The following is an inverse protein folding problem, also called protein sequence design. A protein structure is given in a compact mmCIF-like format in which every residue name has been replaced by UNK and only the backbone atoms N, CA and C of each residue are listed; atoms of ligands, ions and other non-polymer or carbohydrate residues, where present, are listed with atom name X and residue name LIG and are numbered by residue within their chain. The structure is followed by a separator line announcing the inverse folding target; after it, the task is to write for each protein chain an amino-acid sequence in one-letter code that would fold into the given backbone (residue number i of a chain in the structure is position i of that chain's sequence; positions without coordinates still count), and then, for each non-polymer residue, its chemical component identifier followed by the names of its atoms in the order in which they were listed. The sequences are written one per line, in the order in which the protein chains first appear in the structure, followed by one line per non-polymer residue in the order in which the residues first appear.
data_IF_484083138303
#
_entry.id   IF_484083138303
#
_cell.length_a   1.000
_cell.length_b   1.000
_cell.length_c   1.000
_cell.angle_alpha   90.00
_cell.angle_beta   90.00
_cell.angle_gamma   90.00
#
_symmetry.space_group_name_H-M   'P 1'
#
loop_
_entity.id
_entity.type
_entity.pdbx_description
1 polymer ?
#
# COMPACT_ATOMS: atom_id res chain seq x y z
N UNK A 1 -9.17 8.70 -0.80
CA UNK A 1 -8.64 7.78 -1.43
C UNK A 1 -7.93 6.63 -0.55
N UNK A 2 -7.22 6.03 -0.86
CA UNK A 2 -6.54 4.95 0.65
C UNK A 2 -6.19 5.73 1.53
N UNK A 3 -5.55 5.51 2.48
CA UNK A 3 -5.73 6.32 3.96
C UNK A 3 -4.12 7.61 4.10
N UNK A 4 -3.83 7.42 2.80
CA UNK A 4 -2.34 8.74 2.80
C UNK A 4 -2.89 9.58 1.91
N UNK A 5 -3.93 9.42 1.38
CA UNK A 5 -4.23 10.77 0.45
C UNK A 5 -5.51 11.17 0.57
N UNK A 6 -5.97 12.45 0.48
CA UNK A 6 -7.73 13.27 0.27
C UNK A 6 -7.16 13.91 -0.73
N UNK A 7 -8.68 14.37 -1.12
CA UNK A 7 -8.59 15.69 -2.00
C UNK A 7 -8.74 16.89 -0.60
N UNK A 8 -8.73 18.21 -0.51
CA UNK A 8 -9.21 19.35 0.04
C UNK A 8 -9.27 20.79 -0.69
N UNK A 9 -10.06 21.26 -0.28
CA UNK A 9 -10.44 22.65 -0.72
C UNK A 9 -10.09 23.70 0.00
N UNK A 10 -8.60 24.43 -0.59
CA UNK A 10 -8.10 25.43 0.83
C UNK A 10 -8.94 26.54 0.72
N UNK A 11 -8.86 27.01 1.78
CA UNK A 11 -9.70 27.89 3.06
C UNK A 11 -9.17 29.77 2.38
N UNK A 12 -8.23 29.90 1.70
CA UNK A 12 -7.37 31.12 0.97
C UNK A 12 -7.96 31.27 -0.35
N UNK A 13 -8.02 30.54 -1.28
CA UNK A 13 -8.14 30.58 -2.39
C UNK A 13 -9.22 29.61 -3.48
N UNK A 14 -10.11 28.92 -2.51
CA UNK A 14 -11.17 27.71 -2.63
C UNK A 14 -10.45 27.15 -4.19
N UNK A 15 -9.40 26.72 -3.62
CA UNK A 15 -8.14 25.61 -4.77
C UNK A 15 -8.77 23.90 -4.27
N UNK A 16 -9.41 23.38 -5.56
CA UNK A 16 -9.14 22.08 -5.35
C UNK A 16 -7.54 21.45 -5.41
N UNK A 17 -7.31 20.54 -4.74
CA UNK A 17 -5.91 19.77 -4.64
C UNK A 17 -5.81 18.85 -4.08
N UNK A 18 -4.79 17.42 -4.13
CA UNK A 18 -5.07 16.13 -3.59
C UNK A 18 -4.04 16.36 -2.87
N UNK A 19 -3.92 15.89 -1.45
CA UNK A 19 -2.87 15.77 -0.75
C UNK A 19 -2.38 14.34 -0.34
N UNK A 20 -0.81 14.09 -1.03
CA UNK A 20 -0.46 13.05 -0.43
C UNK A 20 0.23 13.04 1.06
N UNK A 21 0.01 12.48 1.81
CA UNK A 21 1.13 12.08 2.79
C UNK A 21 2.20 11.41 2.80
N UNK A 22 3.38 13.11 3.53
CA UNK A 22 4.51 12.23 3.18
C UNK A 22 4.96 11.63 4.19
N UNK A 23 5.59 10.40 4.44
CA UNK A 23 6.92 9.82 5.59
C UNK A 23 5.99 8.33 5.68
N UNK A 24 4.27 8.39 5.02
CA UNK A 24 4.50 6.73 4.94
C UNK A 24 3.54 6.46 3.98
N UNK A 25 2.89 5.44 4.03
CA UNK A 25 2.18 4.74 2.67
C UNK A 25 1.19 3.89 3.25
N UNK A 26 0.22 3.60 3.35
CA UNK A 26 -1.20 2.80 3.63
C UNK A 26 -1.52 1.64 2.45
N UNK A 27 -1.73 0.97 2.93
CA UNK A 27 -2.26 -0.36 2.39
C UNK A 27 -3.25 -0.35 1.30
N UNK A 28 -4.09 -0.28 0.28
CA UNK A 28 -4.69 -0.04 -0.87
C UNK A 28 -6.08 -0.41 -0.53
N UNK A 29 -6.72 0.65 -1.04
CA UNK A 29 -8.24 -0.02 -0.74
C UNK A 29 -9.00 -0.21 -1.98
N UNK A 30 -9.94 -1.44 -1.78
CA UNK A 30 -10.33 -2.26 -3.10
C UNK A 30 -10.90 -1.32 -4.08
N UNK A 31 -11.32 -0.02 -4.02
CA UNK A 31 -11.88 1.03 -5.33
C UNK A 31 -12.44 -0.21 -6.48
N UNK A 32 -13.21 -0.95 -6.16
CA UNK A 32 -14.11 -1.96 -7.19
C UNK A 32 -13.25 -3.31 -7.24
N UNK A 33 -13.14 -3.79 -6.35
CA UNK A 33 -12.55 -5.66 -6.06
C UNK A 33 -13.20 -6.49 -6.88
N UNK A 34 -12.39 -6.72 -8.03
CA UNK A 34 -12.71 -7.06 -9.13
C UNK A 34 -13.23 -6.08 -10.41
N UNK A 35 -12.75 -5.34 -10.62
CA UNK A 35 -13.09 -4.10 -11.70
C UNK A 35 -11.85 -4.45 -12.75
N UNK A 36 -10.59 -5.02 -12.04
CA UNK A 36 -9.48 -5.48 -13.03
C UNK A 36 -9.67 -6.89 -13.34
N UNK A 37 -8.69 -7.09 -14.23
CA UNK A 37 -8.55 -8.62 -15.15
C UNK A 37 -7.78 -9.18 -13.65
N UNK A 38 -7.05 -8.23 -13.26
CA UNK A 38 -5.58 -8.92 -11.96
C UNK A 38 -6.39 -8.92 -10.69
N UNK A 39 -7.69 -8.01 -10.57
CA UNK A 39 -7.95 -8.41 -9.47
C UNK A 39 -9.34 -8.75 -9.47
N UNK A 40 -10.17 -9.64 -10.28
CA UNK A 40 -10.61 -10.39 -10.72
C UNK A 40 -9.87 -11.69 -10.30
N UNK A 41 -8.74 -12.41 -10.62
CA UNK A 41 -8.27 -13.23 -11.05
C UNK A 41 -7.74 -13.47 -9.30
N UNK A 42 -6.85 -12.52 -8.98
CA UNK A 42 -6.55 -12.60 -7.48
C UNK A 42 -7.87 -12.84 -6.68
N UNK A 43 -9.34 -12.64 -6.72
CA UNK A 43 -10.48 -12.55 -6.01
C UNK A 43 -10.79 -14.06 -6.03
N UNK A 44 -10.64 -14.63 -7.28
CA UNK A 44 -11.18 -16.53 -7.40
C UNK A 44 -10.65 -17.02 -6.94
N UNK A 45 -8.72 -16.65 -6.86
CA UNK A 45 -7.97 -17.57 -6.28
C UNK A 45 -7.89 -16.95 -4.50
N UNK A 46 -8.53 -16.10 -4.17
CA UNK A 46 -8.55 -16.18 -2.52
C UNK A 46 -7.16 -15.83 -1.81
N UNK A 47 -6.67 -14.87 -2.88
CA UNK A 47 -5.21 -14.43 -2.51
C UNK A 47 -5.50 -13.76 -1.51
N UNK A 48 -5.19 -13.83 -0.54
CA UNK A 48 -4.57 -13.51 0.81
C UNK A 48 -3.75 -12.33 1.04
N UNK A 49 -2.60 -11.97 0.24
CA UNK A 49 -2.22 -10.53 0.00
C UNK A 49 -3.24 -9.26 -0.29
N UNK A 50 -4.04 -9.78 -1.33
CA UNK A 50 -5.01 -8.74 -1.79
C UNK A 50 -6.30 -8.75 -0.63
N UNK A 51 -6.75 -9.25 0.13
CA UNK A 51 -7.59 -9.57 1.11
C UNK A 51 -7.06 -8.56 2.35
N UNK A 52 -5.56 -8.91 2.54
CA UNK A 52 -4.88 -7.80 3.59
C UNK A 52 -4.70 -6.66 3.19
N UNK A 53 -4.46 -6.55 2.26
CA UNK A 53 -4.17 -4.89 1.55
C UNK A 53 -5.68 -4.35 1.89
N UNK A 54 -6.39 -4.73 1.17
CA UNK A 54 -7.88 -4.04 0.81
C UNK A 54 -8.34 -3.93 2.70
N UNK A 55 -8.29 -5.33 3.18
CA UNK A 55 -8.92 -4.98 4.47
C UNK A 55 -8.30 -3.68 5.45
N UNK A 56 -7.16 -4.30 5.70
CA UNK A 56 -6.30 -2.63 6.41
C UNK A 56 -6.28 -1.32 5.59
N UNK A 57 -6.59 -1.24 4.29
CA UNK A 57 -6.44 -0.35 3.49
C UNK A 57 -7.80 0.51 3.85
N UNK A 58 -9.01 -0.11 4.17
CA UNK A 58 -10.64 0.41 4.14
C UNK A 58 -10.70 0.79 5.68
N UNK A 59 -10.32 0.12 6.62
CA UNK A 59 -9.89 0.15 8.06
C UNK A 59 -8.56 1.88 8.53
N UNK A 60 -8.00 1.93 7.47
CA UNK A 60 -6.96 3.03 7.73
C UNK A 60 -8.14 4.56 7.46
N UNK A 61 -8.66 4.29 5.91
CA UNK A 61 -9.79 4.90 5.15
C UNK A 61 -10.77 5.45 6.27
N UNK A 62 -11.06 4.51 6.96
CA UNK A 62 -12.49 4.77 8.08
C UNK A 62 -12.01 5.64 9.10
N UNK A 63 -10.85 5.23 9.76
CA UNK A 63 -9.76 5.61 10.74
C UNK A 63 -9.58 7.57 10.36
N UNK A 64 -9.13 7.33 8.94
CA UNK A 64 -8.78 8.94 8.54
C UNK A 64 -9.81 9.46 8.50
N UNK A 65 -11.25 9.03 8.03
CA UNK A 65 -12.80 10.18 7.67
C UNK A 65 -12.95 10.36 9.30
N UNK A 66 -12.59 9.61 10.63
CA UNK A 66 -12.96 9.60 11.73
C UNK A 66 -12.51 10.79 12.39
N UNK A 67 -11.21 10.73 11.84
CA UNK A 67 -10.56 11.54 12.50
C UNK A 67 -10.87 13.37 12.03
N UNK A 68 -10.61 13.03 10.70
CA UNK A 68 -10.57 14.35 10.00
C UNK A 68 -12.68 14.70 10.71
N UNK A 69 -13.14 14.36 10.67
CA UNK A 69 -14.73 14.50 11.11
C UNK A 69 -14.96 15.06 12.09
N UNK A 70 -13.92 14.85 13.23
CA UNK A 70 -13.93 15.24 14.53
C UNK A 70 -13.29 16.54 14.67
N UNK A 71 -12.52 16.78 13.51
CA UNK A 71 -11.79 17.76 13.20
C UNK A 71 -12.81 19.11 12.79
N UNK A 72 -14.10 18.64 12.74
CA UNK A 72 -15.11 19.24 11.42
C UNK A 72 -14.93 19.09 10.15
N UNK A 73 -14.31 18.32 9.71
CA UNK A 73 -13.82 18.41 8.30
C UNK A 73 -12.64 19.34 7.75
N UNK A 74 -11.82 19.80 8.85
CA UNK A 74 -11.09 20.63 8.49
C UNK A 74 -9.73 19.68 8.93
N UNK A 75 -8.58 20.51 8.18
CA UNK A 75 -7.39 20.06 7.96
C UNK A 75 -6.37 21.07 8.07
N UNK A 76 -5.09 21.16 8.87
CA UNK A 76 -4.21 22.47 8.44
C UNK A 76 -3.01 21.03 7.20
N UNK A 77 -2.29 21.69 6.82
CA UNK A 77 -1.45 21.14 5.58
C UNK A 77 -0.56 22.06 5.78
N UNK A 78 0.82 21.46 6.05
CA UNK A 78 2.34 21.83 5.70
C UNK A 78 2.33 21.48 4.63
N UNK A 79 2.57 21.65 3.40
CA UNK A 79 3.21 21.50 2.52
C UNK A 79 4.55 21.50 2.10
N UNK A 80 5.27 20.26 1.90
CA UNK A 80 6.72 19.98 1.82
C UNK A 80 7.10 19.57 0.14
N UNK A 81 6.20 19.34 -0.91
CA UNK A 81 6.43 19.30 -2.13
C UNK A 81 5.41 19.46 -3.16
N UNK A 82 5.12 19.62 -4.32
CA UNK A 82 4.26 20.35 -5.26
C UNK A 82 4.34 18.84 -6.26
N UNK A 83 3.74 18.01 -7.25
CA UNK A 83 3.75 17.53 -8.01
C UNK A 83 2.42 18.34 -9.26
N UNK A 84 3.18 18.02 -10.03
CA UNK A 84 2.05 18.83 -11.48
C UNK A 84 1.71 17.59 -12.38
N UNK A 85 0.16 17.49 -12.21
CA UNK A 85 -0.65 16.66 -12.69
C UNK A 85 -1.42 16.96 -13.93
N UNK A 86 -0.48 17.17 -15.27
CA UNK A 86 -1.33 17.53 -16.54
C UNK A 86 -2.65 16.82 -17.05
N UNK A 87 -3.72 17.59 -17.51
CA UNK A 87 -4.94 16.73 -16.80
C UNK A 87 -6.12 16.21 -15.52
N UNK A 88 -5.21 16.63 -14.41
CA UNK A 88 -5.80 16.29 -13.24
C UNK A 88 -5.37 17.15 -12.45
N UNK A 89 -6.01 17.59 -10.66
CA UNK A 89 -6.00 18.17 -9.88
C UNK A 89 -4.97 18.57 -9.68
N UNK A 90 -3.81 19.30 -9.27
CA UNK A 90 -2.74 19.50 -8.74
C UNK A 90 -2.30 18.54 -7.39
N UNK A 91 -1.46 18.14 -7.42
CA UNK A 91 -1.23 17.24 -6.06
C UNK A 91 0.15 17.79 -5.27
N UNK A 92 -0.08 17.90 -4.01
CA UNK A 92 1.00 18.28 -3.15
C UNK A 92 1.11 17.35 -2.15
N UNK A 93 2.36 17.18 -1.81
CA UNK A 93 3.03 16.26 -0.66
C UNK A 93 2.65 16.74 0.97
N UNK A 94 2.18 16.85 1.88
CA UNK A 94 2.68 17.36 3.23
C UNK A 94 2.14 16.62 4.16
N UNK A 95 2.72 17.38 5.21
CA UNK A 95 2.32 17.15 7.07
C UNK A 95 1.17 17.10 7.12
N UNK A 96 0.00 16.27 7.76
CA UNK A 96 -1.49 16.69 7.81
C UNK A 96 -1.20 16.79 9.67
N UNK A 97 -1.98 18.12 9.70
CA UNK A 97 -2.23 18.15 11.09
C UNK A 97 -4.70 18.88 11.43
N UNK A 98 -4.91 17.81 12.35
CA UNK A 98 -6.36 18.00 13.19
C UNK A 98 -6.02 19.91 13.64
N UNK A 99 -7.07 20.53 13.64
CA UNK A 99 -6.91 21.75 14.07
C UNK A 99 -6.57 21.96 15.58
N UNK A 100 -6.74 20.43 16.27
CA UNK A 100 -5.99 20.91 17.60
C UNK A 100 -4.31 20.68 17.75
N UNK A 101 -3.94 19.98 16.50
CA UNK A 101 -2.24 20.29 16.61
C UNK A 101 -2.07 18.66 16.12
N UNK A 102 -2.46 17.85 16.59
CA UNK A 102 -2.70 16.24 16.34
C UNK A 102 -1.85 15.78 15.03
N UNK A 103 -0.97 14.87 14.37
CA UNK A 103 -0.79 14.88 13.88
C UNK A 103 -1.01 13.78 13.34
N UNK A 104 -1.73 13.52 11.72
CA UNK A 104 -2.69 12.35 11.32
C UNK A 104 -1.63 11.56 11.06
N UNK A 105 -0.35 11.52 10.61
CA UNK A 105 0.13 10.39 9.96
C UNK A 105 1.19 9.58 11.70
N UNK A 106 0.75 10.24 12.27
CA UNK A 106 1.43 9.47 13.80
C UNK A 106 0.51 8.92 14.11
N UNK A 107 -0.74 9.26 14.23
CA UNK A 107 -1.86 8.73 14.60
C UNK A 107 -1.90 7.05 13.83
N UNK A 108 -1.75 7.37 12.11
CA UNK A 108 -2.15 6.43 11.78
C UNK A 108 -1.15 5.22 11.64
N UNK A 109 0.50 5.75 12.20
CA UNK A 109 1.47 4.70 11.98
C UNK A 109 1.37 3.90 13.77
N UNK A 110 0.81 5.03 14.76
CA UNK A 110 0.68 4.13 16.08
C UNK A 110 -0.39 3.30 16.20
N UNK A 111 -1.35 3.18 15.43
CA UNK A 111 -2.58 2.39 15.41
C UNK A 111 -2.27 1.19 14.53
N UNK A 112 -1.22 1.23 13.41
CA UNK A 112 -0.75 -0.13 12.64
C UNK A 112 -1.69 0.26 11.04
N UNK A 113 -1.65 1.10 11.06
CA UNK A 113 -2.63 1.44 9.54
C UNK A 113 -1.63 2.11 8.43
N UNK A 114 -0.64 2.57 8.57
CA UNK A 114 0.37 2.77 7.29
C UNK A 114 1.77 2.23 8.29
N UNK A 115 3.02 1.90 7.49
CA UNK A 115 3.91 2.12 7.35
C UNK A 115 5.09 3.12 6.89
N UNK A 116 6.25 3.03 7.38
CA UNK A 116 7.05 4.29 7.45
C UNK A 116 7.38 3.96 6.08
N UNK A 117 7.49 5.15 5.34
CA UNK A 117 7.93 4.65 3.71
C UNK A 117 9.24 5.35 3.98
N UNK A 118 10.70 4.39 4.01
CA UNK A 118 12.23 4.30 4.43
C UNK A 118 12.93 5.36 3.13
N UNK A 119 12.40 5.64 2.08
CA UNK A 119 13.13 6.25 1.11
C UNK A 119 13.27 7.79 1.72
N UNK A 120 12.04 8.68 2.05
CA UNK A 120 11.92 9.65 2.24
C UNK A 120 11.88 10.09 3.97
N UNK A 121 12.49 8.80 4.72
CA UNK A 121 12.58 9.38 6.10
C UNK A 121 14.03 9.87 6.22
N UNK A 122 14.72 9.86 5.19
CA UNK A 122 16.30 10.32 5.27
C UNK A 122 15.67 12.40 5.19
N UNK A 123 14.50 12.62 4.40
CA UNK A 123 14.05 13.49 4.33
C UNK A 123 13.43 14.77 5.31
N UNK A 124 12.36 13.64 6.27
CA UNK A 124 11.85 13.89 7.57
C UNK A 124 12.77 14.82 8.67
N UNK A 125 12.12 15.76 8.70
CA UNK A 125 13.10 16.49 10.09
C UNK A 125 13.00 15.51 11.31
N UNK A 126 13.89 15.80 12.14
CA UNK A 126 14.54 14.79 12.92
C UNK A 126 13.52 14.26 14.21
N UNK A 127 13.20 15.35 14.90
CA UNK A 127 12.31 15.16 15.46
C UNK A 127 10.81 14.22 15.38
N UNK A 128 10.61 14.55 13.99
CA UNK A 128 9.50 13.88 12.88
C UNK A 128 9.79 12.74 12.89
N UNK A 129 11.15 11.97 12.80
CA UNK A 129 11.17 10.52 12.17
C UNK A 129 11.23 10.01 13.23
N UNK A 130 12.16 10.71 14.53
CA UNK A 130 12.18 9.52 15.57
C UNK A 130 10.78 9.20 16.21
N UNK A 131 9.74 10.26 16.05
CA UNK A 131 8.56 10.18 16.34
C UNK A 131 7.94 9.09 15.79
N UNK A 132 7.96 8.83 14.49
CA UNK A 132 7.06 8.18 13.85
C UNK A 132 7.76 6.89 13.72
N UNK A 133 9.36 6.38 13.93
CA UNK A 133 9.79 5.33 14.20
C UNK A 133 9.46 4.67 15.46
N UNK A 134 9.39 5.61 16.68
CA UNK A 134 8.94 4.90 18.02
C UNK A 134 7.48 4.47 17.70
N UNK A 135 6.99 5.26 17.27
CA UNK A 135 5.06 4.28 16.66
C UNK A 135 5.08 3.61 16.02
N UNK A 136 6.17 3.49 15.01
CA UNK A 136 5.97 1.85 14.44
C UNK A 136 6.30 0.86 15.07
N UNK A 137 7.26 1.31 15.88
CA UNK A 137 7.74 0.04 16.58
C UNK A 137 6.97 -0.18 17.92
N UNK A 138 6.11 0.98 18.57
CA UNK A 138 5.30 0.84 19.20
C UNK A 138 3.75 -0.36 19.19
N UNK A 139 3.64 0.08 17.93
CA UNK A 139 2.63 -0.85 16.85
C UNK A 139 2.99 -2.04 16.72
N UNK A 140 3.95 -2.27 16.13
CA UNK A 140 4.94 -3.46 15.92
C UNK A 140 4.62 -4.24 17.47
N UNK A 141 5.49 -3.90 18.37
CA UNK A 141 5.35 -4.47 19.48
C UNK A 141 3.78 -5.01 20.33
N UNK A 142 3.17 -4.02 19.91
CA UNK A 142 1.87 -4.24 20.42
C UNK A 142 0.59 -4.92 19.33
N UNK A 143 1.44 -5.08 18.58
CA UNK A 143 0.33 -5.91 17.43
C UNK A 143 -1.16 -5.45 17.24
N UNK A 144 -0.39 -4.28 16.45
CA UNK A 144 -1.53 -3.44 16.29
C UNK A 144 -1.79 -3.02 14.45
N UNK A 145 -3.26 -3.11 13.99
CA UNK A 145 -3.21 -2.92 12.82
C UNK A 145 -2.44 -4.09 11.72
N UNK A 146 -1.94 -3.55 10.74
CA UNK A 146 -0.80 -4.53 9.87
C UNK A 146 -0.09 -5.24 10.80
N UNK A 147 0.11 -5.00 11.91
CA UNK A 147 1.16 -6.27 12.96
C UNK A 147 0.35 -7.12 13.29
N UNK A 148 -0.46 -7.28 13.28
CA UNK A 148 -1.91 -8.38 14.07
C UNK A 148 -1.76 -10.08 13.14
N UNK A 149 -1.66 -9.79 12.25
CA UNK A 149 -1.15 -10.61 10.82
C UNK A 149 -0.18 -11.76 11.72
N UNK A 150 -0.05 -13.20 11.24
CA UNK A 150 0.42 -13.51 12.18
C UNK A 150 2.31 -13.77 12.49
N UNK A 151 2.61 -12.56 12.74
CA UNK A 151 4.21 -12.01 13.02
C UNK A 151 4.53 -11.65 11.92
N UNK A 152 4.36 -10.24 11.27
CA UNK A 152 3.21 -10.31 10.51
C UNK A 152 4.10 -10.07 8.72
N UNK A 153 3.06 -11.43 8.17
CA UNK A 153 3.57 -11.39 7.10
C UNK A 153 2.19 -10.68 6.08
N UNK A 154 2.45 -9.11 6.18
CA UNK A 154 2.15 -8.44 5.47
C UNK A 154 2.99 -7.51 5.04
N UNK A 155 2.60 -7.89 3.28
CA UNK A 155 3.89 -6.89 2.05
C UNK A 155 3.40 -5.44 1.96
N UNK A 156 4.92 -4.56 2.48
CA UNK A 156 4.50 -3.06 2.18
C UNK A 156 3.71 -2.81 1.33
N UNK A 157 3.03 -1.95 1.03
CA UNK A 157 1.66 -1.33 0.00
C UNK A 157 2.76 -1.08 -1.04
N UNK A 158 4.05 -0.60 -1.41
CA UNK A 158 5.00 -0.26 -2.29
C UNK A 158 5.54 -1.72 -2.73
N UNK A 159 5.69 -2.47 -2.08
CA UNK A 159 6.18 -4.43 -2.51
C UNK A 159 4.50 -4.79 -3.02
N UNK A 160 3.29 -4.41 -2.55
CA UNK A 160 2.75 -4.85 -3.31
C UNK A 160 1.65 -4.47 -4.14
N UNK A 161 2.05 -3.15 -4.74
CA UNK A 161 1.85 -2.30 -5.74
C UNK A 161 2.88 -3.03 -7.06
N UNK A 162 4.53 -3.13 -6.29
CA UNK A 162 4.92 -3.95 -7.77
C UNK A 162 4.58 -5.18 -8.19
N UNK A 163 4.24 -6.04 -7.08
CA UNK A 163 3.68 -7.06 -7.39
C UNK A 163 2.27 -7.18 -8.12
N UNK A 164 1.44 -6.18 -7.93
CA UNK A 164 0.18 -6.11 -8.75
C UNK A 164 0.54 -5.87 -10.06
N UNK A 165 1.48 -4.74 -9.85
CA UNK A 165 2.01 -4.61 -11.65
C UNK A 165 2.64 -5.56 -12.43
N UNK A 166 3.15 -6.49 -11.86
CA UNK A 166 3.91 -7.93 -12.42
C UNK A 166 2.63 -9.05 -13.27
N UNK A 167 1.66 -9.24 -11.73
CA UNK A 167 0.62 -10.16 -12.34
C UNK A 167 -0.51 -9.15 -13.12
N UNK A 168 -0.76 -8.12 -13.37
CA UNK A 168 -0.90 -7.64 -14.42
C UNK A 168 -0.94 -7.82 -15.78
N UNK A 169 0.53 -6.95 -15.92
CA UNK A 169 1.25 -7.66 -17.36
C UNK A 169 1.52 -8.99 -17.83
N UNK A 170 1.29 -10.05 -17.29
CA UNK A 170 1.43 -11.25 -16.96
C UNK A 170 0.16 -11.52 -17.60
N UNK A 171 -1.33 -11.29 -16.39
CA UNK A 171 -2.42 -11.48 -16.82
C UNK A 171 -2.59 -10.47 -18.68
N UNK A 172 -1.94 -9.78 -19.11
CA UNK A 172 -2.77 -9.06 -19.80
C UNK A 172 -2.06 -9.54 -21.35
N UNK A 173 -0.64 -10.30 -21.08
CA UNK A 173 -0.10 -11.20 -22.44
C UNK A 173 -0.37 -12.07 -22.56
N UNK A 174 -1.28 -12.83 -21.20
CA UNK A 174 -2.22 -14.16 -21.46
C UNK A 174 -3.38 -14.03 -22.17
N UNK A 175 -3.68 -12.59 -21.86
CA UNK A 175 -5.52 -12.53 -22.24
C UNK A 175 -5.25 -12.11 -23.88
N UNK A 176 -3.73 -11.64 -24.34
CA UNK A 176 -3.70 -12.02 -25.79
C UNK A 176 -3.18 -12.93 -26.79
N UNK A 177 -2.59 -14.30 -25.44
CA UNK A 177 -3.22 -15.62 -26.47
C UNK A 177 -4.42 -16.22 -26.33
N UNK A 178 -4.83 -16.12 -25.29
CA UNK A 178 -6.45 -16.46 -25.11
C UNK A 178 -6.90 -15.90 -26.65
N UNK A 179 -7.01 -14.61 -26.49
CA UNK A 179 -7.55 -13.97 -27.71
C UNK A 179 -7.23 -14.68 -29.64
N UNK A 180 -5.70 -14.72 -29.40
CA UNK A 180 -5.17 -15.70 -30.64
C UNK A 180 -5.39 -16.82 -30.78
N UNK A 181 -6.33 -17.53 -29.84
CA UNK A 181 -6.35 -19.38 -29.56
C UNK A 181 -5.09 -19.89 -29.18
N UNK A 182 -4.45 -19.30 -29.07
CA UNK A 182 -3.12 -19.98 -28.57
C UNK A 182 -3.13 -21.14 -27.14
N UNK A 183 -4.45 -20.67 -26.69
CA UNK A 183 -4.79 -21.12 -24.94
C UNK A 183 -6.16 -21.12 -25.19
N UNK A 184 -6.25 -22.10 -24.11
CA UNK A 184 -7.97 -22.40 -23.61
C UNK A 184 -7.89 -21.41 -21.99
N UNK A 185 -9.54 -20.87 -22.22
CA UNK A 185 -9.57 -20.44 -20.79
C UNK A 185 -9.32 -21.09 -19.67
N UNK A 186 -9.68 -22.46 -19.97
CA UNK A 186 -9.07 -23.44 -18.48
C UNK A 186 -7.50 -23.13 -18.38
N UNK A 187 -6.84 -23.09 -19.55
CA UNK A 187 -5.14 -23.54 -19.55
C UNK A 187 -4.66 -21.93 -18.84
N UNK A 188 -5.41 -20.69 -19.66
CA UNK A 188 -5.22 -19.23 -18.77
C UNK A 188 -5.49 -19.33 -17.17
N UNK A 189 -6.74 -20.31 -16.60
CA UNK A 189 -7.11 -20.33 -15.50
C UNK A 189 -5.83 -20.99 -14.78
N UNK A 190 -5.78 -21.71 -15.16
CA UNK A 190 -4.90 -22.93 -14.24
C UNK A 190 -3.38 -22.68 -14.27
N UNK A 191 -2.92 -21.86 -15.37
CA UNK A 191 -1.27 -21.72 -15.53
C UNK A 191 -1.50 -19.98 -14.29
N UNK A 192 -2.31 -18.82 -14.13
CA UNK A 192 -2.40 -18.53 -12.84
C UNK A 192 -2.58 -18.95 -11.53
N UNK A 193 -3.08 -20.26 -11.49
CA UNK A 193 -3.38 -20.49 -10.38
C UNK A 193 -2.08 -20.99 -9.92
N UNK A 194 -1.31 -21.68 -10.71
CA UNK A 194 0.13 -21.93 -10.40
C UNK A 194 0.85 -21.17 -10.18
N UNK A 195 1.00 -19.95 -10.74
CA UNK A 195 1.91 -18.92 -10.84
C UNK A 195 1.44 -18.19 -8.89
N UNK A 196 0.06 -18.32 -8.74
CA UNK A 196 0.16 -17.68 -7.22
C UNK A 196 -0.04 -19.09 -6.33
N UNK A 197 0.59 -20.31 -6.59
CA UNK A 197 0.97 -21.24 -5.45
C UNK A 197 2.21 -20.96 -5.93
N UNK A 198 3.13 -20.70 -6.65
CA UNK A 198 4.65 -21.03 -6.43
C UNK A 198 5.13 -19.23 -5.73
N UNK A 199 4.10 -18.57 -6.06
CA UNK A 199 4.11 -17.17 -5.17
C UNK A 199 3.82 -17.16 -3.98
N UNK A 200 2.90 -17.61 -3.41
CA UNK A 200 3.02 -18.29 -2.12
C UNK A 200 3.99 -18.79 -1.17
N UNK A 201 4.28 -19.57 -2.07
CA UNK A 201 5.39 -20.75 -1.58
C UNK A 201 7.32 -19.87 -1.48
N UNK A 202 6.81 -18.79 -1.94
CA UNK A 202 8.56 -18.09 -2.54
C UNK A 202 8.20 -17.05 -0.98
N UNK A 203 6.85 -16.50 -0.74
CA UNK A 203 6.73 -15.60 0.03
C UNK A 203 6.71 -16.20 1.15
N UNK A 204 6.25 -17.44 1.58
CA UNK A 204 6.33 -17.76 2.77
C UNK A 204 8.33 -18.48 3.58
N UNK A 205 8.82 -18.84 2.33
CA UNK A 205 9.99 -18.71 2.94
C UNK A 205 10.88 -17.46 2.92
N UNK A 206 10.60 -16.08 2.03
CA UNK A 206 11.37 -15.33 2.33
C UNK A 206 10.52 -14.66 4.20
N UNK A 207 9.40 -14.80 4.36
CA UNK A 207 8.43 -14.59 5.50
C UNK A 207 9.56 -15.40 6.59
N UNK A 208 9.51 -15.99 6.61
CA UNK A 208 10.75 -17.51 7.30
C UNK A 208 12.02 -16.76 7.90
N UNK A 209 12.82 -16.69 6.34
CA UNK A 209 14.15 -16.05 6.61
C UNK A 209 14.13 -14.46 7.20
N UNK A 210 13.40 -13.28 6.61
CA UNK A 210 13.06 -12.08 7.41
C UNK A 210 13.08 -12.44 9.06
N UNK A 211 11.85 -13.46 9.36
CA UNK A 211 11.73 -13.59 10.99
C UNK A 211 12.33 -14.25 11.62
N UNK A 212 13.84 -14.95 10.51
CA UNK A 212 14.71 -15.63 11.58
C UNK A 212 16.08 -14.32 11.75
N UNK A 213 15.92 -13.86 11.09
CA UNK A 213 16.61 -12.57 10.96
C UNK A 213 18.13 -12.85 9.62
N UNK A 214 17.67 -13.99 8.75
CA UNK A 214 18.39 -14.44 8.23
C UNK A 214 18.51 -12.88 7.23
N UNK A 215 17.90 -12.45 6.26
CA UNK A 215 17.39 -11.01 5.17
C UNK A 215 16.92 -9.97 6.55
N UNK A 216 17.78 -8.93 5.73
CA UNK A 216 17.07 -7.76 6.29
C UNK A 216 15.86 -7.17 5.79
N UNK A 217 14.85 -6.16 6.34
CA UNK A 217 13.59 -5.88 5.62
C UNK A 217 14.16 -5.30 4.31
N UNK A 218 15.11 -4.39 3.77
CA UNK A 218 14.86 -4.37 2.73
C UNK A 218 15.84 -5.02 1.53
N UNK A 219 16.61 -6.44 2.12
CA UNK A 219 17.20 -7.72 1.11
C UNK A 219 15.08 -8.31 1.34
N UNK A 220 14.61 -8.32 2.23
CA UNK A 220 13.36 -8.85 1.92
C UNK A 220 12.27 -8.49 0.41
N UNK A 221 12.36 -6.78 0.58
CA UNK A 221 11.85 -6.35 -0.43
C UNK A 221 12.36 -6.25 -1.98
N UNK A 222 13.47 -6.27 -1.85
CA UNK A 222 14.39 -6.39 -3.48
C UNK A 222 14.24 -7.89 -3.72
N UNK A 223 14.32 -9.49 -2.86
CA UNK A 223 13.75 -10.30 -3.12
C UNK A 223 12.35 -10.67 -3.56
N UNK A 224 11.57 -10.32 -3.27
CA UNK A 224 10.01 -10.53 -3.73
C UNK A 224 10.10 -9.66 -4.55
N UNK A 225 10.34 -8.65 -5.31
CA UNK A 225 10.05 -7.61 -6.17
C UNK A 225 10.82 -8.70 -7.38
N UNK A 226 12.70 -9.00 -7.13
CA UNK A 226 13.16 -10.05 -8.00
C UNK A 226 12.39 -11.37 -8.32
N UNK A 227 11.63 -12.11 -7.54
CA UNK A 227 11.23 -13.26 -7.25
C UNK A 227 10.14 -13.27 -8.36
N UNK A 228 9.25 -11.82 -8.23
CA UNK A 228 8.02 -11.30 -8.69
C UNK A 228 7.90 -11.01 -10.52
N UNK A 229 9.49 -10.53 -10.54
CA UNK A 229 9.37 -10.40 -11.96
C UNK A 229 10.27 -12.13 -13.04
N UNK A 230 11.11 -12.43 -11.86
CA UNK A 230 11.34 -14.24 -12.79
C UNK A 230 9.82 -14.63 -12.80
N UNK A 231 8.78 -14.68 -11.85
CA UNK A 231 7.60 -16.17 -11.93
C UNK A 231 6.89 -15.58 -12.89
N UNK A 232 6.61 -14.00 -13.25
CA UNK A 232 5.43 -13.64 -13.65
C UNK A 232 6.10 -12.44 -15.47
N UNK A 233 7.53 -13.26 -15.45
CA UNK A 233 7.94 -13.42 -16.89
C UNK A 233 7.34 -13.92 -17.88
N UNK A 234 7.01 -12.86 -19.21
CA UNK A 234 6.42 -13.96 -19.88
C UNK A 234 7.66 -14.95 -21.14
#
# INVERSE_FOLDING_TARGET
SDADTFDVISDEDNQEMTVRFVYIDTPETSKGWGDSQVEKMNRKNENQIYRSQFEWGEKGKERLQELVEKSGNKVKVKVTGEEKRPGRSPRCFGEVYLLDGTFVQYILVQEGLSRIYYDYISECPRDTAIMLLLAEADAQINQRGIWQESQSEFIPPWVFRSLKKKQRSFLRDMSQDLKEGTITEADFDATFKLKLQEQDQILSTLFEDLKNGVITQPEFEDKVQEQANNLFAK
#
